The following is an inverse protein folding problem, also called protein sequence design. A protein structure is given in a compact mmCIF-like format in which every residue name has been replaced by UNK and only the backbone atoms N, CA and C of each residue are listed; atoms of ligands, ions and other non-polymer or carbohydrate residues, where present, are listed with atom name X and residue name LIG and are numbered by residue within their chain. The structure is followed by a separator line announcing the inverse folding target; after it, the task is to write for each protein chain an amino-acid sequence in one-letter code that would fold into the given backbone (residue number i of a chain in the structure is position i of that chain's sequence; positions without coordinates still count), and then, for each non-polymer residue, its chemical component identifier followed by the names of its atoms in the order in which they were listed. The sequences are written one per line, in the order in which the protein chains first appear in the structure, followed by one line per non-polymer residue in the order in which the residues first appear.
data_IF_951671140595
#
_entry.id   IF_951671140595
#
_cell.length_a   1.000
_cell.length_b   1.000
_cell.length_c   1.000
_cell.angle_alpha   90.00
_cell.angle_beta   90.00
_cell.angle_gamma   90.00
#
_symmetry.space_group_name_H-M   'P 1'
#
loop_
_entity.id
_entity.type
_entity.pdbx_description
1 polymer ?
#
# COMPACT_ATOMS: atom_id res chain seq x y z
N UNK A 1 17.41 -2.25 -6.34
CA UNK A 1 16.57 -2.82 -6.76
C UNK A 1 16.08 -2.86 -7.98
N UNK A 2 15.98 -3.37 -8.69
CA UNK A 2 15.56 -3.10 -10.28
C UNK A 2 14.56 -3.41 -10.36
N UNK A 3 12.98 -2.93 -10.73
CA UNK A 3 11.66 -3.60 -10.95
C UNK A 3 11.55 -3.48 -12.02
N UNK A 4 10.97 -4.62 -13.11
CA UNK A 4 10.96 -4.50 -14.42
C UNK A 4 9.57 -4.38 -14.54
N UNK A 5 8.96 -3.22 -14.68
CA UNK A 5 7.30 -3.03 -15.06
C UNK A 5 7.51 -3.21 -16.13
N UNK A 6 6.20 -2.75 -16.29
CA UNK A 6 5.31 -2.70 -17.43
C UNK A 6 5.31 -1.77 -17.97
N UNK A 7 5.46 -0.66 -19.12
CA UNK A 7 5.56 0.50 -19.31
C UNK A 7 3.85 1.01 -19.10
N UNK A 8 3.13 0.32 -19.18
CA UNK A 8 1.61 0.60 -18.73
C UNK A 8 0.92 0.96 -17.29
N UNK A 9 2.15 0.08 -16.33
CA UNK A 9 2.32 0.42 -15.10
C UNK A 9 2.78 1.53 -14.57
N UNK A 10 4.09 1.99 -15.31
CA UNK A 10 4.66 3.31 -15.11
C UNK A 10 3.95 3.95 -14.84
N UNK A 11 2.96 4.30 -16.37
CA UNK A 11 2.08 5.43 -16.44
C UNK A 11 1.11 5.82 -15.45
N UNK A 12 0.68 4.57 -14.99
CA UNK A 12 -0.86 4.59 -14.21
C UNK A 12 0.08 5.20 -12.73
N UNK A 13 1.47 4.57 -12.34
CA UNK A 13 2.31 4.90 -11.05
C UNK A 13 2.67 6.83 -11.29
N UNK A 14 2.87 6.44 -12.10
CA UNK A 14 3.11 8.40 -12.63
C UNK A 14 1.70 8.96 -12.34
N UNK A 15 0.57 8.81 -13.12
CA UNK A 15 -0.68 9.43 -13.15
C UNK A 15 -0.99 9.65 -11.58
N UNK A 16 -0.82 8.26 -10.87
CA UNK A 16 -1.22 8.43 -9.42
C UNK A 16 -0.39 9.09 -8.65
N UNK A 17 1.11 9.47 -8.82
CA UNK A 17 2.15 9.75 -7.56
C UNK A 17 1.49 11.44 -8.03
N UNK A 18 1.92 11.91 -9.41
CA UNK A 18 1.28 13.33 -9.74
C UNK A 18 -0.28 13.51 -9.09
N UNK A 19 -1.08 12.82 -9.19
CA UNK A 19 -3.10 13.18 -8.34
C UNK A 19 -2.02 13.72 -6.62
N UNK A 20 -1.61 12.88 -5.80
CA UNK A 20 -1.17 12.67 -4.68
C UNK A 20 0.05 13.93 -4.32
N UNK A 21 0.86 14.57 -5.45
CA UNK A 21 1.99 15.08 -5.00
C UNK A 21 3.03 14.94 -4.82
N UNK A 22 3.48 13.40 -4.96
CA UNK A 22 4.25 12.19 -4.01
C UNK A 22 5.10 11.78 -4.86
N UNK A 23 6.55 11.34 -4.52
CA UNK A 23 7.49 10.72 -5.31
C UNK A 23 6.87 9.23 -5.51
N UNK A 24 7.46 9.01 -6.61
CA UNK A 24 6.91 7.49 -7.31
C UNK A 24 6.90 6.03 -6.35
N UNK A 25 8.20 6.20 -5.47
CA UNK A 25 8.57 5.56 -4.61
C UNK A 25 7.37 5.56 -3.45
N UNK A 26 7.25 6.91 -2.81
CA UNK A 26 6.13 7.34 -1.73
C UNK A 26 4.45 6.34 -2.75
N UNK A 27 4.39 7.01 -3.12
CA UNK A 27 3.28 6.39 -4.36
C UNK A 27 2.97 4.73 -4.29
N UNK A 28 4.17 4.02 -4.66
CA UNK A 28 4.70 2.66 -4.66
C UNK A 28 3.94 2.33 -3.39
N UNK A 29 4.67 2.59 -1.78
CA UNK A 29 4.53 2.57 -1.32
C UNK A 29 3.07 2.10 -0.22
N UNK A 30 2.80 3.40 -0.68
CA UNK A 30 1.52 3.67 0.02
C UNK A 30 0.21 2.47 -0.84
N UNK A 31 0.53 1.96 -1.99
CA UNK A 31 -0.48 1.18 -2.47
C UNK A 31 -0.13 -0.24 -2.03
N UNK A 32 1.15 -0.37 -1.89
CA UNK A 32 2.02 -2.03 -1.29
C UNK A 32 1.21 -1.70 0.35
N UNK A 33 1.03 -1.23 1.44
CA UNK A 33 0.72 -0.99 2.23
C UNK A 33 -1.05 -1.02 2.24
N UNK A 34 -1.43 -0.57 1.54
CA UNK A 34 -2.90 -0.37 1.38
C UNK A 34 -3.58 -1.92 0.70
N UNK A 35 -2.42 -2.39 -0.16
CA UNK A 35 -2.92 -3.49 -0.58
C UNK A 35 -2.96 -4.56 0.03
N UNK A 36 -1.75 -4.67 1.31
CA UNK A 36 -1.40 -5.87 2.41
C UNK A 36 -2.35 -5.31 3.31
N UNK A 37 -2.70 -3.95 3.59
CA UNK A 37 -4.17 -4.15 4.62
C UNK A 37 -5.08 -4.79 4.23
N UNK A 38 -5.45 -4.37 2.87
CA UNK A 38 -6.56 -4.77 2.56
C UNK A 38 -6.75 -6.50 2.16
N UNK A 39 -5.65 -7.22 2.46
CA UNK A 39 -5.68 -8.74 2.04
C UNK A 39 -5.16 -9.27 3.65
N UNK A 40 -5.06 -8.36 4.55
CA UNK A 40 -4.93 -9.21 5.83
C UNK A 40 -2.98 -9.52 5.71
N UNK A 41 -2.01 -9.24 4.62
CA UNK A 41 -1.20 -9.61 3.96
C UNK A 41 0.00 -8.81 5.35
N UNK A 42 -0.17 -9.15 6.48
CA UNK A 42 1.20 -9.06 7.74
C UNK A 42 2.66 -9.94 7.30
N UNK A 43 3.37 -8.77 7.43
CA UNK A 43 4.80 -9.58 7.23
C UNK A 43 5.05 -10.78 8.61
N UNK A 44 4.90 -11.53 8.15
CA UNK A 44 5.33 -12.71 9.10
C UNK A 44 7.07 -12.89 9.63
N UNK A 45 6.82 -12.40 10.55
CA UNK A 45 8.39 -11.66 11.59
C UNK A 45 8.01 -10.55 12.40
N UNK A 46 7.43 -10.20 12.66
CA UNK A 46 6.32 -9.08 13.76
C UNK A 46 5.91 -9.58 14.86
N UNK A 47 6.40 -10.59 15.46
CA UNK A 47 6.39 -11.44 16.59
C UNK A 47 6.00 -9.99 17.58
N UNK A 48 4.76 -10.05 18.21
CA UNK A 48 4.41 -9.09 19.20
C UNK A 48 4.41 -7.86 18.99
N UNK A 49 3.27 -7.12 18.82
CA UNK A 49 3.17 -6.15 19.66
C UNK A 49 1.03 -6.15 19.41
N UNK A 50 0.63 -6.82 20.40
CA UNK A 50 -1.22 -6.28 20.29
C UNK A 50 -1.06 -4.97 20.56
N UNK A 51 -1.46 -4.71 19.32
CA UNK A 51 -2.39 -3.27 19.07
C UNK A 51 -3.90 -3.46 18.80
N UNK A 52 -4.86 -3.77 19.63
CA UNK A 52 -5.76 -3.85 19.29
C UNK A 52 -6.57 -2.38 19.10
N UNK A 53 -7.35 -1.95 18.24
CA UNK A 53 -7.66 -0.81 17.85
C UNK A 53 -8.59 -1.21 16.28
N UNK A 54 -9.89 -1.90 16.71
CA UNK A 54 -11.14 -1.41 16.79
C UNK A 54 -11.52 -0.34 15.76
N UNK A 55 -12.74 -0.80 14.48
CA UNK A 55 -13.22 0.03 14.58
C UNK A 55 -13.50 0.78 12.45
N UNK A 56 -13.81 0.55 11.83
CA UNK A 56 -15.47 -0.51 12.02
C UNK A 56 -15.93 -0.90 10.81
N UNK A 57 -16.10 -2.09 10.49
CA UNK A 57 -17.65 -2.65 9.72
C UNK A 57 -19.12 -2.17 10.49
N UNK A 58 -20.20 -1.41 9.56
CA UNK A 58 -21.48 -2.06 9.99
C UNK A 58 -21.75 -2.23 11.32
N UNK A 59 -23.07 -1.07 11.24
CA UNK A 59 -24.50 -1.42 11.68
C UNK A 59 -25.24 -0.29 11.67
N UNK A 60 -25.95 0.18 10.64
CA UNK A 60 -27.59 0.27 10.22
C UNK A 60 -28.12 1.20 9.91
#
# INVERSE_FOLDING_TARGET
MSFRVSSRFKGLLEAAAAHEHRSLTNMLETLLYAYCEKHGIELPGKLDVKTESAMGGSKK
#
